data_IF_269745510434
#
_entry.id   IF_269745510434
#
_cell.length_a   1.000
_cell.length_b   1.000
_cell.length_c   1.000
_cell.angle_alpha   90.00
_cell.angle_beta   90.00
_cell.angle_gamma   90.00
#
_symmetry.space_group_name_H-M   'P 1'
#
loop_
_entity.id
_entity.type
_entity.pdbx_description
1 polymer ?
#
# COMPACT_ATOMS: atom_id res chain seq x y z
N UNK A 1 -40.36 -2.47 29.60
CA UNK A 1 -39.01 -2.07 29.89
C UNK A 1 -38.12 -1.68 28.85
N UNK A 2 -37.68 -0.52 28.70
CA UNK A 2 -36.61 -0.22 27.19
C UNK A 2 -35.26 -0.90 28.06
N UNK A 3 -34.46 -2.06 28.05
CA UNK A 3 -33.64 -1.47 28.33
C UNK A 3 -32.78 -0.75 27.55
N UNK A 4 -32.06 0.13 28.36
CA UNK A 4 -31.09 1.14 27.83
C UNK A 4 -29.89 0.38 28.12
N UNK A 5 -29.20 -0.30 26.78
CA UNK A 5 -28.32 -0.61 26.50
C UNK A 5 -27.20 0.22 25.81
N UNK A 6 -26.69 1.52 26.71
CA UNK A 6 -25.67 2.27 26.09
C UNK A 6 -24.62 1.16 25.72
N UNK A 7 -24.76 1.20 24.30
CA UNK A 7 -23.76 1.00 23.16
C UNK A 7 -22.45 1.56 23.30
N UNK A 8 -21.89 1.28 24.07
CA UNK A 8 -20.79 1.53 24.06
C UNK A 8 -19.65 1.14 23.25
N UNK A 9 -19.01 2.15 22.13
CA UNK A 9 -18.53 1.82 21.11
C UNK A 9 -17.66 0.36 20.94
N UNK A 10 -17.19 -0.58 20.72
CA UNK A 10 -16.02 -1.42 21.15
C UNK A 10 -15.03 -0.94 21.25
N UNK A 11 -14.01 -1.74 21.72
CA UNK A 11 -12.69 -1.40 21.73
C UNK A 11 -11.52 -2.55 21.06
N UNK A 12 -11.22 -1.95 19.82
CA UNK A 12 -10.04 -3.46 19.29
C UNK A 12 -8.46 -2.80 19.53
N UNK A 13 -7.80 -3.75 19.88
CA UNK A 13 -6.30 -3.54 20.05
C UNK A 13 -5.26 -4.29 18.33
N UNK A 14 -5.16 -3.68 17.87
CA UNK A 14 -4.26 -3.74 16.59
C UNK A 14 -2.78 -3.84 17.09
N UNK A 15 -2.39 -4.86 16.91
CA UNK A 15 -1.04 -5.14 17.40
C UNK A 15 0.25 -5.57 15.86
N UNK A 16 0.85 -4.43 15.83
CA UNK A 16 1.91 -4.55 14.25
C UNK A 16 1.14 -3.17 13.77
N UNK A 17 1.97 -2.26 13.85
CA UNK A 17 2.01 -0.57 13.08
C UNK A 17 2.70 -0.68 11.58
N UNK A 18 2.34 -1.66 11.08
CA UNK A 18 2.59 -1.79 9.41
C UNK A 18 1.83 -1.41 8.66
N UNK A 19 1.96 -1.30 7.47
CA UNK A 19 1.02 -0.76 6.62
C UNK A 19 -0.60 -1.22 6.70
N UNK A 20 -0.53 -2.57 6.81
CA UNK A 20 -1.46 -3.46 7.32
C UNK A 20 -2.43 -2.56 8.50
N UNK A 21 -1.69 -2.93 9.24
CA UNK A 21 -2.17 -2.84 11.28
C UNK A 21 -1.92 -1.23 10.74
N UNK A 22 -2.01 -0.22 10.40
CA UNK A 22 -1.97 1.33 10.52
C UNK A 22 -3.28 1.68 9.86
N UNK A 23 -3.75 0.83 8.73
CA UNK A 23 -4.49 0.98 7.89
C UNK A 23 -5.68 0.67 8.61
N UNK A 24 -6.14 -0.68 8.67
CA UNK A 24 -6.90 -0.85 9.65
C UNK A 24 -7.41 -0.34 11.24
N UNK A 25 -5.98 0.47 11.87
CA UNK A 25 -6.30 1.39 12.76
C UNK A 25 -7.35 2.32 12.25
N UNK A 26 -6.20 3.03 11.52
CA UNK A 26 -7.27 4.47 10.70
C UNK A 26 -8.92 3.88 10.24
N UNK A 27 -8.82 2.94 9.43
CA UNK A 27 -10.23 2.71 9.07
C UNK A 27 -11.32 2.17 10.40
N UNK A 28 -11.23 1.51 11.43
CA UNK A 28 -11.83 1.05 12.40
C UNK A 28 -11.96 2.14 13.31
N UNK A 29 -11.09 3.27 13.52
CA UNK A 29 -11.43 4.76 14.44
C UNK A 29 -12.24 5.87 13.51
N UNK A 30 -12.20 5.68 12.18
CA UNK A 30 -12.94 6.18 11.35
C UNK A 30 -14.37 6.01 11.20
N UNK A 31 -14.39 5.03 11.50
CA UNK A 31 -16.30 3.91 11.70
C UNK A 31 -16.43 4.59 13.36
N UNK A 32 -15.75 5.04 14.12
CA UNK A 32 -16.35 5.38 15.43
C UNK A 32 -16.01 4.00 16.32
N UNK A 33 -14.98 3.33 15.98
CA UNK A 33 -14.44 2.27 16.89
C UNK A 33 -13.22 2.86 17.60
N UNK A 34 -12.87 2.30 19.15
CA UNK A 34 -11.68 2.47 20.03
C UNK A 34 -11.01 1.53 19.20
N UNK A 35 -9.98 1.59 19.24
CA UNK A 35 -8.56 1.25 18.78
C UNK A 35 -7.18 2.02 19.38
N UNK A 36 -6.52 0.82 20.27
CA UNK A 36 -5.52 1.10 20.44
C UNK A 36 -4.76 0.12 19.65
N UNK A 37 -3.64 0.75 18.89
CA UNK A 37 -2.39 0.47 18.19
C UNK A 37 -1.03 0.49 18.95
N UNK A 38 -0.63 -0.71 18.88
CA UNK A 38 0.54 -1.12 19.59
C UNK A 38 1.78 -1.28 18.53
N UNK A 39 3.03 -0.76 18.67
CA UNK A 39 4.37 -1.09 17.68
C UNK A 39 5.47 -1.13 18.29
N UNK A 40 6.00 -2.26 18.23
CA UNK A 40 7.30 -2.07 18.57
C UNK A 40 8.09 -1.32 18.76
N UNK A 41 8.34 -0.32 17.68
CA UNK A 41 9.27 0.25 16.99
C UNK A 41 8.86 1.31 17.22
N UNK A 42 9.93 2.53 17.09
CA UNK A 42 9.39 3.83 17.23
C UNK A 42 8.91 4.48 16.60
N UNK A 43 8.74 3.97 15.48
CA UNK A 43 8.05 4.23 14.05
C UNK A 43 6.53 3.09 13.73
N UNK A 44 5.19 4.20 12.95
CA UNK A 44 4.63 3.05 11.89
C UNK A 44 5.69 3.08 10.70
N UNK A 45 5.04 1.63 10.03
CA UNK A 45 5.59 1.35 8.69
C UNK A 45 7.39 1.49 8.18
N UNK A 46 8.14 0.64 9.38
CA UNK A 46 8.69 -0.11 8.99
C UNK A 46 9.42 -0.75 8.33
N UNK A 47 9.59 -0.14 6.81
CA UNK A 47 9.95 -0.75 6.07
C UNK A 47 11.08 -0.41 5.11
N UNK A 48 12.03 -1.20 4.63
CA UNK A 48 13.40 -0.63 3.57
C UNK A 48 12.64 0.80 2.45
N UNK A 49 13.53 1.74 2.59
CA UNK A 49 13.27 2.85 1.97
C UNK A 49 13.12 2.55 0.37
N UNK A 50 13.42 1.38 0.37
CA UNK A 50 13.10 0.86 -1.50
C UNK A 50 11.77 0.01 -1.99
N UNK A 51 11.40 -0.21 -0.22
CA UNK A 51 10.19 -1.08 -0.70
C UNK A 51 9.13 -0.25 -1.75
N UNK A 52 9.20 -0.93 -3.40
CA UNK A 52 8.04 -0.38 -3.84
C UNK A 52 6.73 -1.10 -3.31
N UNK A 53 5.32 -0.68 -2.87
CA UNK A 53 4.43 -1.36 -2.25
C UNK A 53 3.93 -1.37 -4.34
N UNK A 54 3.66 -2.34 -4.77
CA UNK A 54 3.43 -2.48 -5.90
C UNK A 54 1.92 -2.04 -6.12
N UNK A 55 1.18 -1.18 -6.65
CA UNK A 55 -0.28 -0.99 -6.89
C UNK A 55 -0.83 -1.91 -8.03
N UNK A 56 0.11 -2.45 -8.61
CA UNK A 56 -0.42 -3.22 -9.95
C UNK A 56 -0.37 -4.45 -10.07
N UNK A 57 -1.50 -5.61 -9.80
CA UNK A 57 -0.92 -7.03 -10.48
C UNK A 57 -0.38 -6.88 -12.18
N UNK A 58 -0.23 -6.07 -13.23
CA UNK A 58 -0.53 -6.29 -14.02
C UNK A 58 1.21 -6.95 -14.48
N UNK A 59 1.72 -6.30 -13.01
CA UNK A 59 3.39 -7.54 -13.16
C UNK A 59 3.71 -8.92 -12.93
N UNK A 60 2.43 -9.20 -12.49
CA UNK A 60 2.81 -10.34 -12.13
C UNK A 60 2.18 -11.62 -13.34
N UNK A 61 2.39 -12.26 -14.02
CA UNK A 61 1.77 -13.57 -15.15
C UNK A 61 0.83 -14.44 -14.64
N UNK A 62 1.11 -14.70 -13.62
CA UNK A 62 0.64 -16.11 -13.02
C UNK A 62 -0.63 -15.58 -11.93
N UNK A 63 -0.78 -14.22 -11.75
CA UNK A 63 -2.23 -14.38 -11.32
C UNK A 63 -3.48 -14.18 -12.30
N UNK A 64 -4.29 -13.98 -11.71
CA UNK A 64 -5.77 -14.12 -12.70
C UNK A 64 -5.77 -12.56 -12.83
N UNK A 65 -6.86 -12.45 -13.76
CA UNK A 65 -7.23 -11.12 -14.30
C UNK A 65 -8.01 -10.33 -12.97
N UNK A 66 -8.87 -11.57 -12.33
CA UNK A 66 -9.81 -11.18 -11.35
C UNK A 66 -8.93 -10.67 -10.16
N UNK A 67 -7.62 -11.38 -9.49
CA UNK A 67 -6.35 -10.58 -9.00
C UNK A 67 -6.69 -9.67 -9.12
N UNK A 68 -5.88 -9.27 -10.42
CA UNK A 68 -5.21 -7.97 -11.08
C UNK A 68 -6.03 -6.32 -10.80
N UNK A 69 -7.61 -6.63 -11.22
CA UNK A 69 -8.73 -6.16 -10.85
C UNK A 69 -8.92 -6.00 -9.47
N UNK A 70 -9.03 -6.76 -8.35
CA UNK A 70 -8.67 -6.31 -7.33
C UNK A 70 -7.06 -6.07 -6.36
N UNK A 71 -6.64 -6.13 -6.99
CA UNK A 71 -4.96 -5.33 -6.49
C UNK A 71 -5.51 -3.83 -7.39
N UNK A 72 -5.36 -3.57 -8.39
CA UNK A 72 -5.90 -1.94 -8.78
C UNK A 72 -7.15 -1.78 -7.60
N UNK A 73 -7.92 -2.15 -7.49
CA UNK A 73 -8.91 -1.00 -6.52
C UNK A 73 -8.38 -0.95 -5.15
N UNK A 74 -7.58 -2.24 -5.08
CA UNK A 74 -7.09 -2.12 -3.45
C UNK A 74 -6.15 -0.78 -3.46
N UNK A 75 -5.19 -0.76 -4.86
CA UNK A 75 -4.25 0.50 -5.08
C UNK A 75 -5.14 1.99 -4.99
N UNK A 76 -6.54 1.92 -5.52
CA UNK A 76 -6.78 3.25 -5.82
C UNK A 76 -7.42 3.57 -4.05
N UNK A 77 -7.95 2.45 -3.42
CA UNK A 77 -8.36 2.80 -1.86
C UNK A 77 -7.15 3.00 -1.09
N UNK A 78 -5.97 2.87 -1.05
CA UNK A 78 -4.84 3.04 -0.14
C UNK A 78 -4.47 4.60 -1.10
N UNK A 79 -4.39 4.58 -2.22
CA UNK A 79 -3.70 6.28 -3.03
C UNK A 79 -4.96 7.36 -2.40
N UNK A 80 -6.21 6.90 -2.47
CA UNK A 80 -7.44 7.91 -1.26
C UNK A 80 -7.02 8.12 -0.24
N UNK A 81 -6.90 6.62 0.66
CA UNK A 81 -5.95 7.19 2.22
C UNK A 81 -4.80 8.19 2.40
N UNK A 82 -3.99 7.74 1.71
CA UNK A 82 -2.54 8.72 1.50
C UNK A 82 -2.09 9.18 0.55
N UNK A 83 -2.69 10.39 0.24
CA UNK A 83 -2.71 10.85 -1.23
C UNK A 83 -1.20 11.69 -1.29
N UNK A 84 -0.83 11.65 0.05
CA UNK A 84 0.77 12.62 -0.33
C UNK A 84 2.27 11.65 0.02
N UNK A 85 1.61 10.22 0.05
CA UNK A 85 2.59 9.05 0.04
C UNK A 85 3.00 8.69 -1.28
N UNK A 86 1.72 9.14 -2.39
CA UNK A 86 2.59 8.45 -4.04
C UNK A 86 3.53 9.46 -4.36
N UNK A 87 4.60 8.76 -5.05
CA UNK A 87 5.59 9.50 -6.14
C UNK A 87 4.92 9.01 -7.39
N UNK A 88 4.20 10.45 -8.38
CA UNK A 88 3.64 10.33 -9.60
C UNK A 88 4.88 9.87 -10.81
N UNK A 89 4.99 8.89 -10.64
CA UNK A 89 6.43 8.19 -11.53
C UNK A 89 5.78 7.14 -12.30
N UNK A 90 5.96 6.78 -13.74
CA UNK A 90 5.14 5.43 -14.29
C UNK A 90 6.57 4.44 -13.99
N UNK A 91 5.80 3.03 -13.74
CA UNK A 91 6.25 1.68 -13.53
C UNK A 91 7.24 1.35 -15.42
N UNK A 92 8.23 0.98 -15.56
CA UNK A 92 8.48 0.57 -17.13
C UNK A 92 8.58 -1.14 -17.38
N UNK A 93 7.93 -1.45 -17.83
CA UNK A 93 7.80 -2.83 -18.12
C UNK A 93 8.76 -3.25 -18.96
N UNK A 94 10.04 -4.17 -19.12
CA UNK A 94 11.08 -4.50 -19.48
C UNK A 94 11.50 -5.77 -19.68
N UNK A 95 11.39 -6.29 -21.04
CA UNK A 95 11.62 -8.22 -21.15
C UNK A 95 13.46 -8.13 -21.56
N UNK A 96 13.68 -8.60 -21.16
CA UNK A 96 15.48 -8.98 -21.44
C UNK A 96 15.23 -10.00 -22.56
N UNK A 97 16.39 -9.97 -23.54
CA UNK A 97 16.04 -10.78 -25.02
C UNK A 97 16.31 -12.04 -24.33
N UNK A 98 16.68 -12.67 -23.27
CA UNK A 98 16.75 -13.91 -23.05
C UNK A 98 15.38 -14.88 -22.74
N UNK A 99 14.52 -14.06 -21.88
CA UNK A 99 13.10 -14.07 -21.69
C UNK A 99 12.42 -14.76 -22.60
N UNK A 100 11.84 -15.68 -22.61
CA UNK A 100 11.05 -16.63 -23.82
C UNK A 100 9.86 -15.86 -24.05
N UNK A 101 9.22 -14.80 -23.36
CA UNK A 101 7.55 -14.20 -23.42
C UNK A 101 8.43 -12.72 -23.82
N UNK A 102 7.02 -12.12 -24.26
CA UNK A 102 7.04 -10.45 -24.91
C UNK A 102 6.48 -9.65 -24.06
N UNK A 103 6.36 -8.10 -23.87
CA UNK A 103 6.10 -6.86 -22.95
C UNK A 103 4.62 -7.07 -23.97
N UNK A 104 4.95 -7.47 -25.11
CA UNK A 104 3.40 -7.79 -25.98
C UNK A 104 2.28 -8.52 -25.45
N UNK A 105 2.92 -9.47 -24.45
CA UNK A 105 2.02 -10.93 -24.35
C UNK A 105 1.35 -10.23 -22.96
N UNK A 106 1.21 -8.99 -22.48
CA UNK A 106 0.64 -8.16 -21.79
C UNK A 106 -0.36 -6.90 -21.81
N UNK A 107 -0.54 -6.95 -23.52
CA UNK A 107 -1.19 -5.67 -23.77
C UNK A 107 -3.16 -6.15 -23.42
N UNK A 108 -3.69 -7.18 -23.83
CA UNK A 108 -4.63 -7.85 -23.62
C UNK A 108 -5.29 -7.62 -22.08
N UNK A 109 -4.40 -7.81 -21.11
CA UNK A 109 -4.14 -7.60 -19.37
C UNK A 109 -4.31 -6.30 -19.50
N UNK A 110 -3.72 -5.14 -20.00
CA UNK A 110 -3.45 -4.08 -19.72
C UNK A 110 -5.09 -2.84 -20.33
N UNK A 111 -5.05 -3.04 -21.23
CA UNK A 111 -6.65 -3.38 -22.22
C UNK A 111 -7.73 -3.46 -21.18
N UNK A 112 -7.81 -4.25 -20.70
CA UNK A 112 -8.53 -5.03 -19.44
C UNK A 112 -8.45 -3.47 -18.55
N UNK A 113 -7.44 -3.90 -17.95
CA UNK A 113 -6.99 -2.97 -16.61
C UNK A 113 -7.63 -1.78 -16.93
N UNK A 114 -7.66 -0.91 -18.01
CA UNK A 114 -7.77 0.71 -18.20
C UNK A 114 -9.15 0.23 -18.65
N UNK A 115 -9.75 -0.32 -19.23
CA UNK A 115 -11.15 -0.50 -19.01
C UNK A 115 -11.77 -0.16 -17.56
N UNK A 116 -11.12 -1.14 -16.79
CA UNK A 116 -11.64 -1.78 -15.40
C UNK A 116 -11.85 0.25 -15.05
N UNK A 117 -10.15 0.47 -14.75
CA UNK A 117 -10.19 1.80 -14.30
C UNK A 117 -10.80 2.92 -14.70
N UNK A 118 -11.41 2.97 -16.16
CA UNK A 118 -12.58 3.69 -16.24
C UNK A 118 -14.26 3.34 -16.30
N UNK A 119 -14.07 1.47 -15.55
CA UNK A 119 -15.51 2.10 -15.35
C UNK A 119 -15.47 2.56 -13.52
N UNK A 120 -14.40 2.51 -12.68
CA UNK A 120 -14.09 3.18 -11.80
C UNK A 120 -14.43 4.36 -11.44
N UNK A 121 -13.80 4.99 -12.34
CA UNK A 121 -13.92 6.71 -12.43
C UNK A 121 -15.04 7.11 -12.89
N UNK A 122 -15.73 6.29 -13.36
CA UNK A 122 -17.52 6.63 -14.33
C UNK A 122 -18.65 5.97 -13.16
N UNK A 123 -18.21 5.65 -11.77
CA UNK A 123 -18.76 4.74 -10.91
C UNK A 123 -18.67 6.03 -9.65
N UNK A 124 -17.23 6.26 -9.47
CA UNK A 124 -17.00 7.82 -8.96
C UNK A 124 -15.79 8.27 -8.93
N UNK A 125 -15.70 9.65 -9.65
CA UNK A 125 -14.84 10.38 -10.42
C UNK A 125 -13.14 10.74 -9.27
N UNK A 126 -13.45 10.33 -7.79
CA UNK A 126 -13.05 10.42 -6.76
C UNK A 126 -11.72 8.89 -6.96
N UNK A 127 -12.08 8.28 -7.74
CA UNK A 127 -11.08 6.85 -8.16
C UNK A 127 -9.87 7.78 -9.40
N UNK A 128 -9.91 8.73 -9.79
CA UNK A 128 -8.96 9.35 -10.92
C UNK A 128 -7.78 9.38 -10.08
N UNK A 129 -7.20 8.60 -9.11
CA UNK A 129 -5.84 8.79 -8.41
C UNK A 129 -4.62 8.41 -8.86
N UNK A 130 -4.55 7.12 -10.22
CA UNK A 130 -3.81 6.86 -11.06
C UNK A 130 -3.39 8.04 -12.42
N UNK A 131 -3.81 9.00 -12.19
CA UNK A 131 -3.76 9.82 -13.19
C UNK A 131 -5.25 9.53 -14.49
N UNK A 132 -5.12 9.94 -16.07
CA UNK A 132 -6.39 9.87 -16.91
C UNK A 132 -5.60 9.04 -17.23
N UNK A 133 -7.33 8.34 -17.25
CA UNK A 133 -7.40 6.56 -18.32
C UNK A 133 -7.09 6.26 -19.13
N UNK A 134 -6.91 7.13 -19.99
CA UNK A 134 -6.37 7.19 -21.58
C UNK A 134 -4.60 7.59 -21.24
N UNK A 135 -3.88 7.99 -20.67
CA UNK A 135 -2.57 7.61 -20.23
C UNK A 135 -2.24 6.41 -19.15
N UNK A 136 -3.36 5.56 -18.70
CA UNK A 136 -3.23 4.44 -17.97
C UNK A 136 -1.89 3.68 -18.37
N UNK A 137 -1.81 3.66 -19.52
CA UNK A 137 -0.19 2.99 -19.96
C UNK A 137 0.03 3.46 -21.44
N UNK A 138 1.60 3.72 -21.86
CA UNK A 138 1.89 3.31 -22.96
C UNK A 138 2.93 2.82 -23.16
N UNK A 139 2.72 2.35 -24.77
CA UNK A 139 3.76 1.68 -25.33
C UNK A 139 4.78 2.34 -26.35
N UNK A 140 6.36 1.76 -26.14
CA UNK A 140 7.55 2.47 -27.01
C UNK A 140 8.02 1.55 -28.22
N UNK A 141 8.03 1.42 -29.06
CA UNK A 141 8.45 0.89 -29.79
C UNK A 141 9.89 1.10 -29.54
N UNK A 142 11.05 0.33 -30.96
CA UNK A 142 12.61 0.61 -30.94
C UNK A 142 12.37 1.94 -31.51
N UNK A 143 11.76 2.71 -32.20
CA UNK A 143 12.45 3.74 -33.16
C UNK A 143 11.80 4.77 -32.24
N UNK A 144 11.25 4.61 -31.53
CA UNK A 144 10.26 5.81 -30.79
C UNK A 144 11.57 5.84 -29.43
N UNK A 145 12.58 4.83 -28.82
CA UNK A 145 13.36 4.70 -27.61
C UNK A 145 14.27 5.28 -28.13
N UNK A 146 15.25 4.52 -29.67
CA UNK A 146 15.64 5.58 -30.07
C UNK A 146 15.90 7.33 -30.49
N UNK A 147 14.60 7.52 -30.86
CA UNK A 147 14.18 9.23 -30.72
C UNK A 147 14.61 9.30 -29.18
N UNK A 148 13.70 8.85 -28.04
CA UNK A 148 13.73 9.41 -26.65
C UNK A 148 15.07 9.48 -26.02
N UNK A 149 16.20 8.37 -26.41
CA UNK A 149 17.33 8.39 -26.18
C UNK A 149 18.11 9.61 -26.31
N UNK A 150 17.95 10.44 -27.26
CA UNK A 150 18.87 11.43 -27.90
C UNK A 150 18.26 12.31 -26.68
N UNK A 151 17.59 12.85 -25.87
CA UNK A 151 16.91 13.70 -25.59
C UNK A 151 18.03 13.75 -23.82
N UNK A 152 17.96 14.88 -23.52
CA UNK A 152 18.56 15.20 -22.51
C UNK A 152 17.45 14.75 -21.35
N UNK A 153 17.93 14.15 -20.54
CA UNK A 153 17.44 13.39 -19.18
C UNK A 153 17.20 14.82 -18.36
N UNK A 154 15.68 15.15 -17.65
CA UNK A 154 15.68 16.41 -16.60
C UNK A 154 15.48 16.09 -15.62
N UNK A 155 16.21 16.57 -14.32
CA UNK A 155 16.37 16.45 -12.75
C UNK A 155 14.99 16.23 -12.36
N UNK A 156 13.67 17.14 -12.48
CA UNK A 156 12.24 16.52 -12.02
C UNK A 156 11.56 16.23 -13.42
N UNK A 157 11.46 14.81 -13.78
CA UNK A 157 10.59 14.65 -14.79
C UNK A 157 9.27 14.90 -14.36
N UNK A 158 8.36 15.56 -15.30
CA UNK A 158 6.73 15.68 -14.97
C UNK A 158 6.32 14.92 -15.78
N UNK A 159 6.16 14.18 -17.21
CA UNK A 159 5.66 13.65 -17.94
C UNK A 159 6.08 12.27 -18.10
N UNK A 160 5.22 11.33 -18.59
CA UNK A 160 5.69 10.38 -19.08
C UNK A 160 7.37 9.45 -19.67
N UNK A 161 7.21 10.12 -20.75
CA UNK A 161 8.28 10.33 -21.64
C UNK A 161 9.69 11.24 -21.17
N UNK A 162 9.53 11.88 -20.24
CA UNK A 162 10.72 12.06 -19.53
C UNK A 162 10.93 11.35 -18.34
N UNK A 163 10.08 10.52 -17.56
CA UNK A 163 10.78 9.41 -16.85
C UNK A 163 11.36 8.55 -17.45
N UNK A 164 10.68 8.26 -18.93
CA UNK A 164 11.16 7.12 -19.92
C UNK A 164 12.56 7.51 -20.44
N UNK A 165 12.80 8.67 -20.63
CA UNK A 165 14.14 9.41 -20.84
C UNK A 165 15.10 9.18 -19.84
N UNK A 166 14.66 9.43 -18.31
CA UNK A 166 15.61 9.22 -17.74
C UNK A 166 15.78 7.95 -17.14
N UNK A 167 15.38 6.67 -17.45
CA UNK A 167 15.24 5.46 -17.03
C UNK A 167 16.33 4.94 -17.94
N UNK A 168 15.92 5.69 -19.08
CA UNK A 168 16.90 4.91 -20.68
C UNK A 168 18.43 5.18 -20.31
N UNK A 169 18.98 6.60 -19.98
CA UNK A 169 20.24 6.46 -19.52
C UNK A 169 20.84 5.90 -19.04
N UNK A 170 19.98 4.78 -18.07
CA UNK A 170 20.66 4.03 -17.34
C UNK A 170 20.74 2.37 -17.13
N UNK A 171 19.73 2.10 -18.52
CA UNK A 171 19.59 1.13 -18.70
C UNK A 171 20.38 0.40 -20.22
N UNK A 172 20.71 -0.75 -20.09
CA UNK A 172 21.33 -1.77 -21.20
C UNK A 172 20.28 -2.14 -22.15
N UNK A 173 20.09 -1.45 -22.99
CA UNK A 173 19.30 -0.97 -23.93
C UNK A 173 19.18 -2.54 -25.00
N UNK A 174 20.69 -2.90 -25.29
CA UNK A 174 20.97 -3.82 -26.50
C UNK A 174 20.82 -5.22 -25.40
N UNK A 175 20.43 -5.41 -24.48
CA UNK A 175 19.60 -6.67 -23.63
C UNK A 175 18.31 -6.55 -23.49
N UNK A 176 17.48 -5.60 -23.92
CA UNK A 176 16.01 -5.81 -23.83
C UNK A 176 15.15 -5.83 -25.20
N UNK A 177 14.36 -6.47 -25.34
CA UNK A 177 13.02 -6.76 -25.90
C UNK A 177 12.62 -5.46 -26.02
N UNK A 178 11.79 -5.00 -27.21
CA UNK A 178 10.66 -4.52 -27.07
C UNK A 178 9.74 -4.88 -27.67
N UNK A 179 8.39 -4.03 -27.40
CA UNK A 179 8.11 -2.79 -26.98
C UNK A 179 8.51 -2.78 -25.48
N UNK A 180 9.08 -1.63 -25.55
CA UNK A 180 9.21 -1.21 -23.81
C UNK A 180 7.61 -1.09 -23.50
N UNK A 181 7.05 -1.14 -22.41
CA UNK A 181 5.95 -0.09 -21.57
C UNK A 181 5.73 0.24 -20.39
N UNK A 182 5.32 1.73 -20.79
CA UNK A 182 5.47 2.48 -19.49
C UNK A 182 3.74 2.35 -18.56
N UNK A 183 2.97 2.22 -17.58
CA UNK A 183 2.40 1.96 -16.79
C UNK A 183 2.13 3.18 -15.89
N UNK A 184 1.22 3.77 -15.91
CA UNK A 184 1.14 4.35 -14.48
C UNK A 184 0.63 3.36 -12.95
N UNK A 185 0.97 2.94 -12.91
CA UNK A 185 1.44 2.52 -11.68
C UNK A 185 2.32 3.17 -10.55
N UNK A 186 2.28 4.07 -9.68
CA UNK A 186 3.09 5.15 -8.94
C UNK A 186 3.45 4.45 -7.59
N UNK A 187 4.76 4.86 -7.76
CA UNK A 187 5.60 4.27 -6.65
C UNK A 187 5.12 5.13 -5.02
N UNK A 188 5.53 4.40 -3.82
CA UNK A 188 4.85 5.07 -2.49
C UNK A 188 6.34 5.58 -1.75
N UNK A 189 5.90 6.55 -1.29
CA UNK A 189 7.28 6.96 -0.73
C UNK A 189 6.72 6.43 1.28
N UNK A 190 7.77 5.83 1.05
CA UNK A 190 7.77 5.07 2.70
C UNK A 190 7.47 6.14 4.32
N UNK A 191 8.37 7.06 4.01
CA UNK A 191 8.34 8.00 5.08
C UNK A 191 7.05 9.14 5.19
N UNK A 192 6.86 9.45 3.49
CA UNK A 192 5.59 10.35 3.44
C UNK A 192 4.18 9.57 4.17
N UNK A 193 4.44 8.03 3.80
CA UNK A 193 3.20 6.72 4.36
C UNK A 193 3.60 6.60 5.65
N UNK A 194 4.45 6.37 6.38
CA UNK A 194 4.53 6.40 7.65
C UNK A 194 3.95 7.57 8.43
N UNK A 195 4.68 9.14 7.96
CA UNK A 195 4.26 10.23 8.67
C UNK A 195 2.83 10.47 8.56
N UNK A 196 2.39 10.00 7.20
CA UNK A 196 0.64 10.15 6.56
C UNK A 196 -0.31 9.42 8.09
N UNK A 197 0.48 8.27 8.19
CA UNK A 197 -0.46 7.00 8.42
C UNK A 197 -0.69 7.61 10.02
N UNK A 198 0.48 8.17 11.15
CA UNK A 198 0.59 8.76 12.29
C UNK A 198 0.14 9.42 12.66
N UNK A 199 0.04 10.70 11.36
CA UNK A 199 -0.53 12.15 11.85
C UNK A 199 -1.80 11.68 11.69
N UNK A 200 -2.69 11.05 10.78
CA UNK A 200 -4.02 10.68 10.64
C UNK A 200 -4.24 10.13 12.08
N UNK A 201 -3.75 8.86 12.67
CA UNK A 201 -4.14 8.50 14.09
C UNK A 201 -4.43 9.68 15.35
N UNK A 202 -3.25 10.26 14.90
CA UNK A 202 -2.76 11.62 15.96
C UNK A 202 -4.62 12.33 15.93
N UNK A 203 -4.91 12.86 14.50
CA UNK A 203 -5.97 13.54 14.93
C UNK A 203 -7.64 12.91 15.38
N UNK A 204 -7.64 11.17 15.16
CA UNK A 204 -8.50 10.54 15.09
C UNK A 204 -8.40 10.21 16.64
N UNK A 205 -9.86 10.91 17.45
CA UNK A 205 -9.54 10.81 18.61
C UNK A 205 -10.47 9.67 19.61
N UNK A 206 -10.43 8.92 18.68
CA UNK A 206 -10.77 7.20 18.97
C UNK A 206 -9.42 6.30 18.94
N UNK A 207 -7.71 7.02 18.81
CA UNK A 207 -7.40 6.51 18.03
C UNK A 207 -6.15 6.68 19.53
N UNK A 208 -5.46 5.67 20.20
CA UNK A 208 -4.32 5.60 20.64
C UNK A 208 -3.38 4.54 19.94
N UNK A 209 -2.12 5.76 19.97
CA UNK A 209 -0.87 4.89 19.24
C UNK A 209 0.39 4.89 20.33
N UNK A 210 0.67 3.03 19.91
CA UNK A 210 1.28 2.98 21.29
C UNK A 210 3.15 2.84 21.09
N UNK A 211 3.88 3.87 20.49
CA UNK A 211 5.50 3.58 19.67
C UNK A 211 6.25 2.66 20.58
N UNK A 212 7.12 2.08 20.33
CA UNK A 212 8.25 1.34 21.35
C UNK A 212 7.68 0.59 21.96
N UNK A 213 6.42 -0.10 22.24
CA UNK A 213 5.78 -1.07 22.90
C UNK A 213 5.35 -2.41 22.16
N UNK A 214 5.98 -3.44 23.20
CA UNK A 214 5.99 -4.50 22.69
C UNK A 214 4.60 -5.77 23.74
N UNK A 215 4.11 -5.98 22.77
CA UNK A 215 3.34 -7.10 23.56
C UNK A 215 3.76 -8.50 24.00
N UNK A 216 3.59 -8.41 25.36
CA UNK A 216 4.04 -9.35 25.91
C UNK A 216 3.21 -10.71 25.99
N UNK A 217 1.93 -10.24 26.49
CA UNK A 217 1.09 -11.62 26.80
C UNK A 217 -0.57 -11.18 26.33
N UNK A 218 -1.06 -12.08 25.64
CA UNK A 218 -2.51 -12.15 25.25
C UNK A 218 -3.23 -12.87 26.43
N UNK A 219 -4.49 -12.38 26.94
CA UNK A 219 -5.34 -13.48 27.52
C UNK A 219 -7.13 -13.35 27.25
N UNK A 220 -7.39 -14.26 27.75
CA UNK A 220 -8.83 -14.04 27.62
C UNK A 220 -9.36 -13.58 28.66
N UNK A 221 -10.35 -12.45 28.23
CA UNK A 221 -10.74 -11.90 29.73
C UNK A 221 -12.54 -11.65 29.35
N UNK A 222 -13.46 -12.46 30.26
CA UNK A 222 -14.60 -12.34 30.24
C UNK A 222 -14.82 -12.27 28.46
N UNK A 223 -15.78 -11.77 27.72
CA UNK A 223 -15.98 -11.78 26.45
C UNK A 223 -15.16 -11.35 25.48
N UNK A 224 -13.79 -10.74 26.13
CA UNK A 224 -12.79 -10.04 25.55
C UNK A 224 -11.37 -10.36 25.05
N UNK A 225 -10.17 -9.78 25.93
CA UNK A 225 -9.10 -9.94 25.78
C UNK A 225 -8.07 -9.26 26.89
N UNK A 226 -7.38 -9.47 27.14
CA UNK A 226 -6.45 -8.38 28.16
C UNK A 226 -5.48 -8.31 27.14
N UNK A 227 -4.51 -7.69 27.14
CA UNK A 227 -3.20 -7.06 26.42
C UNK A 227 -2.21 -6.53 27.08
N UNK A 228 -1.34 -7.21 27.50
CA UNK A 228 -0.16 -6.62 28.32
C UNK A 228 1.02 -6.27 27.48
N UNK A 229 1.45 -5.31 27.32
CA UNK A 229 2.79 -5.01 26.23
C UNK A 229 3.79 -3.71 27.38
N UNK A 230 5.12 -3.89 27.35
CA UNK A 230 5.71 -3.31 27.86
C UNK A 230 5.59 -1.52 27.13
N UNK A 231 5.78 -0.57 27.96
CA UNK A 231 6.03 0.60 26.91
C UNK A 231 7.49 0.75 27.10
N UNK A 232 7.14 1.96 26.37
CA UNK A 232 9.01 3.20 26.26
C UNK A 232 10.09 3.19 27.55
N UNK A 233 8.97 3.29 28.44
CA UNK A 233 9.89 3.27 29.68
C UNK A 233 10.23 2.34 30.69
N UNK A 234 9.75 1.42 29.91
CA UNK A 234 9.86 -0.21 29.93
C UNK A 234 8.74 -0.44 31.40
N UNK A 235 7.69 0.22 31.11
CA UNK A 235 6.31 -0.21 32.24
C UNK A 235 5.88 -0.87 31.79
N UNK A 236 5.15 -2.09 32.65
CA UNK A 236 3.96 -3.16 32.37
C UNK A 236 2.63 -2.37 32.10
N UNK A 237 1.80 -2.42 30.91
CA UNK A 237 0.87 -1.58 30.53
C UNK A 237 -0.11 -2.61 30.12
N UNK A 238 -1.29 -2.31 30.19
CA UNK A 238 -2.89 -3.15 30.26
C UNK A 238 -3.66 -2.71 29.71
N UNK A 239 -4.21 -3.26 28.69
CA UNK A 239 -5.53 -2.77 28.11
C UNK A 239 -7.05 -3.73 27.64
N UNK A 240 -8.06 -3.22 28.00
CA UNK A 240 -8.77 -4.48 27.37
C UNK A 240 -10.05 -4.16 26.54
N UNK A 241 -10.06 -5.43 25.05
CA UNK A 241 -9.83 -4.82 24.14
C UNK A 241 -11.06 -5.67 23.64
N UNK A 242 -12.34 -5.59 22.83
CA UNK A 242 -13.13 -6.71 22.71
C UNK A 242 -12.81 -7.76 21.49
N UNK A 243 -12.04 -6.63 20.49
CA UNK A 243 -11.32 -7.97 19.45
C UNK A 243 -9.96 -7.45 19.96
N UNK A 244 -9.26 -8.17 18.79
CA UNK A 244 -7.45 -8.33 18.52
C UNK A 244 -7.41 -8.31 17.57
N UNK A 245 -6.71 -7.70 16.64
CA UNK A 245 -6.37 -7.71 15.33
C UNK A 245 -4.80 -7.96 15.32
N UNK A 246 -4.21 -8.98 14.71
CA UNK A 246 -2.91 -9.60 14.62
C UNK A 246 -2.28 -9.08 13.24
N UNK A 247 -1.59 -8.02 13.38
CA UNK A 247 -1.29 -7.56 11.92
C UNK A 247 0.51 -7.42 11.97
N UNK A 248 1.07 -8.14 12.20
CA UNK A 248 2.23 -8.76 12.42
C UNK A 248 3.30 -8.93 11.54
N UNK A 249 2.63 -9.54 10.43
CA UNK A 249 3.17 -9.96 9.39
C UNK A 249 3.81 -11.12 9.56
N UNK A 250 5.32 -11.26 9.07
CA UNK A 250 6.05 -12.83 9.31
C UNK A 250 5.84 -13.26 10.96
N UNK A 251 5.55 -12.29 11.26
CA UNK A 251 5.64 -12.63 13.31
C UNK A 251 4.36 -13.08 13.50
N UNK A 252 3.30 -12.99 12.85
CA UNK A 252 1.98 -13.64 13.49
C UNK A 252 1.79 -14.58 14.20
N UNK A 253 2.87 -15.43 14.09
CA UNK A 253 2.73 -17.22 14.64
C UNK A 253 3.24 -16.50 16.31
N UNK A 254 3.81 -15.63 16.50
CA UNK A 254 4.23 -15.70 17.68
C UNK A 254 3.59 -14.57 18.93
N UNK A 255 2.39 -13.87 18.15
CA UNK A 255 1.19 -13.51 18.52
C UNK A 255 0.21 -14.22 19.30
N UNK A 256 0.51 -15.36 17.80
CA UNK A 256 -1.33 -16.31 18.33
C UNK A 256 -0.48 -17.29 19.38
N UNK A 257 0.55 -17.76 19.58
CA UNK A 257 1.24 -18.94 20.44
C UNK A 257 1.15 -18.12 21.77
N UNK A 258 0.35 -16.37 21.48
CA UNK A 258 0.65 -15.64 23.11
C UNK A 258 -0.83 -15.81 23.37
N UNK A 259 -1.47 -16.06 22.15
CA UNK A 259 -3.34 -16.08 22.61
C UNK A 259 -3.88 -17.26 23.19
N UNK A 260 -3.11 -18.42 22.94
CA UNK A 260 -3.09 -19.72 23.09
C UNK A 260 -3.77 -20.61 21.96
#
# INVERSE_FOLDING_TARGET
MYVNSSTQSPTVAVIGGGSAGSTIAIRLAMAGIHVHLIEKNPSLINAPPMCHLHAGGNLYREISDEDCRMLMRQCIDIAKLYPESIDVRPTLITVPKRDNSTATDLLPRLDMLTAYYQSLVDADPSNQVLGNVEDYYRVYDKQQIQQLIQLEAKDIPTTTDEWVVAALKVMDLEKLQYPIIAVQEFGWNIFRLSASAFLQLQRLQRAQVHLNAQVDDLKRHMDGWQVSFTDEHGELQRIYADFVVNACGFRNGIIDDKAG
#
